data_IF_096730916785
#
_entry.id   IF_096730916785
#
_cell.length_a   1.000
_cell.length_b   1.000
_cell.length_c   1.000
_cell.angle_alpha   90.00
_cell.angle_beta   90.00
_cell.angle_gamma   90.00
#
_symmetry.space_group_name_H-M   'P 1'
#
loop_
_entity.id
_entity.type
_entity.pdbx_description
1 polymer ?
#
# COMPACT_ATOMS: atom_id res chain seq x y z
N UNK A 1 8.54 48.69 -3.76
CA UNK A 1 9.32 48.21 -2.77
C UNK A 1 8.18 48.07 -1.93
N UNK A 2 7.59 46.89 -1.48
CA UNK A 2 6.27 47.17 -0.23
C UNK A 2 5.66 45.73 -0.01
N UNK A 3 6.34 44.91 0.87
CA UNK A 3 5.52 43.52 1.00
C UNK A 3 5.99 42.03 0.01
N UNK A 4 7.28 41.78 0.65
CA UNK A 4 7.38 40.53 0.47
C UNK A 4 5.80 39.45 1.22
N UNK A 5 5.58 38.66 0.50
CA UNK A 5 4.58 37.57 0.98
C UNK A 5 5.10 36.65 1.51
N UNK A 6 5.37 37.24 3.29
CA UNK A 6 5.92 35.76 3.96
C UNK A 6 4.76 34.97 4.04
N UNK A 7 4.65 33.92 2.64
CA UNK A 7 4.13 32.75 2.67
C UNK A 7 4.77 32.11 3.63
N UNK A 8 3.95 32.12 5.23
CA UNK A 8 4.95 31.09 5.95
C UNK A 8 4.22 29.72 5.35
N UNK A 9 5.15 28.94 5.56
CA UNK A 9 5.79 27.73 5.29
C UNK A 9 5.40 26.65 6.00
N UNK A 10 4.15 26.73 6.17
CA UNK A 10 3.16 25.81 7.34
C UNK A 10 1.85 25.74 6.63
N UNK A 11 1.69 24.46 5.99
CA UNK A 11 0.71 24.23 5.25
C UNK A 11 -1.07 23.93 6.82
N UNK A 12 -1.64 25.13 6.20
CA UNK A 12 -3.01 24.99 6.52
C UNK A 12 -3.59 24.21 7.07
N UNK A 13 -4.53 23.96 8.05
CA UNK A 13 -5.27 22.88 8.53
C UNK A 13 -6.05 22.08 7.48
N UNK A 14 -6.58 22.73 6.41
CA UNK A 14 -7.19 21.82 5.66
C UNK A 14 -6.49 21.04 4.46
N UNK A 15 -5.59 21.81 4.29
CA UNK A 15 -4.46 21.00 3.08
C UNK A 15 -3.97 19.65 4.20
N UNK A 16 -3.78 20.05 5.49
CA UNK A 16 -3.09 18.98 6.71
C UNK A 16 -4.70 17.39 6.59
N UNK A 17 -5.64 18.31 6.54
CA UNK A 17 -6.71 17.18 6.31
C UNK A 17 -6.93 16.33 5.41
N UNK A 18 -7.08 17.78 3.84
CA UNK A 18 -6.86 16.80 2.78
C UNK A 18 -5.50 15.47 2.58
N UNK A 19 -4.84 16.03 3.02
CA UNK A 19 -3.26 14.84 2.61
C UNK A 19 -3.43 13.92 3.86
N UNK A 20 -4.29 14.27 4.98
CA UNK A 20 -4.50 12.60 5.90
C UNK A 20 -5.56 11.92 5.06
N UNK A 21 -6.45 12.31 4.24
CA UNK A 21 -7.58 11.73 3.55
C UNK A 21 -7.11 10.85 2.25
N UNK A 22 -6.00 11.70 1.92
CA UNK A 22 -5.05 10.67 0.83
C UNK A 22 -4.72 9.63 1.24
N UNK A 23 -4.09 9.85 2.79
CA UNK A 23 -3.32 8.15 2.80
C UNK A 23 -4.70 7.84 3.51
N UNK A 24 -5.47 7.83 4.16
CA UNK A 24 -6.38 7.47 4.97
C UNK A 24 -7.44 6.77 3.69
N UNK A 25 -7.05 6.46 2.21
CA UNK A 25 -7.62 6.02 1.29
C UNK A 25 -7.32 4.80 1.49
N UNK A 26 -5.93 4.43 2.28
CA UNK A 26 -5.36 3.07 1.30
C UNK A 26 -6.40 1.87 2.47
N UNK A 27 -7.72 2.48 3.41
CA UNK A 27 -8.36 1.36 3.95
C UNK A 27 -9.40 0.51 2.79
N UNK A 28 -9.64 1.48 1.40
CA UNK A 28 -10.41 0.85 0.02
C UNK A 28 -9.39 0.90 -0.69
N UNK A 29 -8.87 -0.63 -1.13
CA UNK A 29 -8.04 -0.52 -2.38
C UNK A 29 -8.17 0.17 -3.59
N UNK A 30 -9.27 0.33 -3.75
CA UNK A 30 -9.87 0.67 -5.29
C UNK A 30 -9.60 1.99 -5.42
N UNK A 31 -10.70 2.39 -4.02
CA UNK A 31 -10.19 4.23 -4.44
C UNK A 31 -9.15 4.75 -4.33
N UNK A 32 -8.24 3.89 -3.23
CA UNK A 32 -7.15 4.86 -2.55
C UNK A 32 -6.27 4.62 -3.72
N UNK A 33 -6.18 4.60 -4.92
CA UNK A 33 -5.06 5.28 -5.71
C UNK A 33 -5.69 6.40 -6.69
N UNK A 34 -7.43 6.46 -6.93
CA UNK A 34 -7.97 7.28 -7.53
C UNK A 34 -8.35 8.54 -6.87
N UNK A 35 -8.59 8.54 -4.96
CA UNK A 35 -8.81 9.91 -4.03
C UNK A 35 -7.54 10.33 -4.11
N UNK A 36 -6.12 9.91 -3.82
CA UNK A 36 -4.80 11.01 -4.03
C UNK A 36 -4.26 11.20 -5.25
N UNK A 37 -4.25 10.64 -6.34
CA UNK A 37 -4.29 10.98 -7.98
C UNK A 37 -4.99 12.21 -8.32
N UNK A 38 -6.56 12.20 -7.93
CA UNK A 38 -7.71 13.12 -8.06
C UNK A 38 -7.13 14.74 -7.59
N UNK A 39 -6.38 14.03 -6.28
CA UNK A 39 -5.95 15.68 -5.12
C UNK A 39 -5.05 15.55 -5.47
N UNK A 40 -4.20 15.09 -6.46
CA UNK A 40 -2.57 15.83 -6.47
C UNK A 40 -3.00 16.13 -7.73
N UNK A 41 -3.77 16.03 -8.80
CA UNK A 41 -3.94 16.73 -10.12
C UNK A 41 -4.76 18.22 -10.19
N UNK A 42 -5.67 18.17 -8.72
CA UNK A 42 -6.20 19.67 -8.63
C UNK A 42 -5.51 20.45 -7.62
N UNK A 43 -4.41 19.98 -6.97
CA UNK A 43 -4.00 20.80 -5.81
C UNK A 43 -2.89 20.55 -5.96
N UNK A 44 -1.74 20.19 -6.60
CA UNK A 44 -0.40 20.04 -6.50
C UNK A 44 0.13 21.58 -7.04
N UNK A 45 -0.57 22.25 -7.97
CA UNK A 45 -0.27 23.27 -8.14
C UNK A 45 -0.53 24.23 -7.16
N UNK A 46 -1.01 24.51 -6.59
CA UNK A 46 -1.76 25.26 -5.22
C UNK A 46 -0.57 25.34 -4.13
N UNK A 47 -0.22 24.08 -3.73
CA UNK A 47 0.48 23.29 -2.20
C UNK A 47 1.40 22.69 -3.07
N UNK A 48 2.37 23.09 -2.74
CA UNK A 48 3.72 21.80 -2.53
C UNK A 48 3.43 20.86 -2.02
N UNK A 49 3.03 21.11 -0.64
CA UNK A 49 2.94 19.90 0.49
C UNK A 49 1.73 19.23 0.51
N UNK A 50 0.53 19.77 -0.34
CA UNK A 50 -0.56 18.91 -0.64
C UNK A 50 -0.45 17.71 -1.93
N UNK A 51 0.38 18.57 -2.73
CA UNK A 51 0.84 17.61 -3.91
C UNK A 51 1.79 16.66 -3.81
N UNK A 52 3.03 17.33 -3.04
CA UNK A 52 3.97 15.72 -2.54
C UNK A 52 2.94 14.62 -2.08
N UNK A 53 2.12 14.63 -0.42
CA UNK A 53 2.01 13.87 0.19
C UNK A 53 0.64 12.99 -0.42
N UNK A 54 0.08 13.85 -1.56
CA UNK A 54 -0.70 13.09 -2.26
C UNK A 54 -0.66 11.89 -2.90
N UNK A 55 0.55 12.77 -3.90
CA UNK A 55 1.69 11.66 -4.73
C UNK A 55 2.37 10.73 -3.79
N UNK A 56 2.66 10.89 -2.71
CA UNK A 56 3.34 9.90 -1.85
C UNK A 56 2.23 8.54 -1.95
N UNK A 57 0.95 9.18 -0.95
CA UNK A 57 -0.06 8.09 -1.20
C UNK A 57 -0.80 7.40 -2.01
N UNK A 58 -0.60 7.49 -3.54
CA UNK A 58 -0.73 6.81 -4.62
C UNK A 58 0.26 6.46 -4.78
N UNK A 59 2.05 6.75 -4.66
CA UNK A 59 2.88 5.85 -5.32
C UNK A 59 2.50 4.93 -3.82
N UNK A 60 2.43 4.50 -2.49
CA UNK A 60 2.12 3.48 -1.79
C UNK A 60 1.21 2.94 -2.33
N UNK A 61 -0.11 3.44 -2.56
CA UNK A 61 -1.18 2.02 -2.67
C UNK A 61 -1.02 1.65 -4.17
N UNK A 62 -0.32 1.73 -5.34
CA UNK A 62 0.37 1.53 -6.35
C UNK A 62 1.02 0.46 -6.15
N UNK A 63 2.07 0.51 -5.17
CA UNK A 63 3.18 -0.76 -4.47
C UNK A 63 1.94 -1.81 -4.08
N UNK A 64 0.90 -1.60 -3.21
CA UNK A 64 0.17 -2.61 -2.94
C UNK A 64 -0.11 -3.59 -3.96
N UNK A 65 -0.38 -2.76 -5.16
CA UNK A 65 -1.73 -3.18 -6.23
C UNK A 65 0.04 -4.13 -6.89
N UNK A 66 0.89 -3.86 -7.22
CA UNK A 66 1.96 -4.73 -7.54
C UNK A 66 1.89 -5.94 -6.71
N UNK A 67 2.19 -5.30 -5.33
CA UNK A 67 2.62 -6.69 -3.89
C UNK A 67 1.39 -7.40 -4.40
N UNK A 68 -0.03 -7.25 -4.61
CA UNK A 68 -0.94 -8.01 -4.48
C UNK A 68 -1.04 -8.75 -5.68
N UNK A 69 -0.90 -8.47 -6.98
CA UNK A 69 -0.61 -9.48 -7.88
C UNK A 69 0.17 -10.47 -7.81
N UNK A 70 1.83 -9.95 -6.99
CA UNK A 70 2.76 -11.20 -7.25
C UNK A 70 2.33 -12.29 -6.18
N UNK A 71 1.78 -11.87 -5.01
CA UNK A 71 1.00 -12.48 -3.93
C UNK A 71 -0.15 -13.66 -4.65
N UNK A 72 -1.20 -12.58 -5.31
CA UNK A 72 -1.95 -13.38 -5.73
C UNK A 72 -1.78 -14.79 -6.86
N UNK A 73 -0.45 -14.84 -7.66
CA UNK A 73 0.34 -15.76 -8.04
C UNK A 73 0.73 -16.63 -7.34
N UNK A 74 1.46 -16.22 -6.24
CA UNK A 74 1.60 -17.36 -5.52
C UNK A 74 0.81 -17.98 -4.78
N UNK A 75 -0.31 -17.37 -4.01
CA UNK A 75 -1.69 -18.01 -3.49
C UNK A 75 -2.10 -18.91 -4.22
N UNK A 76 -2.05 -18.44 -5.63
CA UNK A 76 -2.98 -19.48 -6.94
C UNK A 76 -1.85 -20.61 -6.91
N UNK A 77 -0.91 -20.51 -7.38
CA UNK A 77 -0.03 -21.32 -7.51
C UNK A 77 -0.16 -22.65 -6.27
N UNK A 78 -0.12 -22.33 -5.25
CA UNK A 78 -0.32 -23.01 -3.84
C UNK A 78 -1.84 -23.84 -3.51
N UNK A 79 -2.62 -22.80 -3.90
CA UNK A 79 -4.07 -23.17 -4.52
C UNK A 79 -4.39 -24.19 -5.05
N UNK A 80 -3.80 -24.26 -6.14
CA UNK A 80 -4.02 -25.25 -7.06
C UNK A 80 -3.28 -26.43 -7.06
N UNK A 81 -2.03 -26.05 -6.47
CA UNK A 81 -1.51 -27.48 -5.51
C UNK A 81 -1.89 -28.94 -4.82
N UNK A 82 -3.10 -28.54 -4.50
CA UNK A 82 -3.86 -29.01 -3.68
C UNK A 82 -4.27 -30.30 -4.21
N UNK A 83 -5.29 -30.19 -5.43
CA UNK A 83 -5.81 -31.23 -5.84
C UNK A 83 -4.72 -31.88 -6.91
N UNK A 84 -3.88 -31.72 -7.48
CA UNK A 84 -2.92 -31.94 -8.02
C UNK A 84 -1.76 -32.95 -7.07
N UNK A 85 -1.52 -32.52 -6.06
CA UNK A 85 -0.76 -33.73 -5.06
C UNK A 85 -1.56 -34.51 -4.72
N UNK A 86 -3.05 -33.97 -4.19
CA UNK A 86 -3.78 -35.15 -4.02
C UNK A 86 -3.93 -36.29 -5.56
N UNK A 87 -4.29 -36.28 -6.28
CA UNK A 87 -4.08 -36.97 -7.75
C UNK A 87 -3.02 -37.77 -7.82
N UNK A 88 -1.87 -36.96 -7.65
CA UNK A 88 -0.08 -37.71 -7.83
C UNK A 88 -0.15 -38.48 -6.86
N UNK A 89 -0.67 -38.41 -5.55
CA UNK A 89 -0.27 -39.33 -4.74
C UNK A 89 -1.64 -40.77 -4.01
N UNK A 90 -2.40 -41.14 -5.11
CA UNK A 90 -3.41 -42.10 -5.01
C UNK A 90 -2.23 -43.04 -5.44
N UNK A 91 -1.21 -43.39 -6.37
CA UNK A 91 -0.61 -44.34 -6.19
C UNK A 91 0.46 -45.38 -4.75
N UNK A 92 0.55 -44.12 -4.38
CA UNK A 92 1.29 -44.36 -2.59
C UNK A 92 0.59 -45.11 -1.87
N UNK A 93 1.08 -45.62 -0.70
CA UNK A 93 0.45 -46.04 0.33
C UNK A 93 -0.48 -45.17 1.08
N UNK A 94 -1.58 -45.27 1.87
CA UNK A 94 -2.44 -44.35 2.46
C UNK A 94 -1.59 -43.58 3.09
N UNK A 95 -0.65 -43.67 3.97
CA UNK A 95 -0.34 -42.79 4.87
C UNK A 95 0.69 -41.55 4.01
N UNK A 96 0.92 -42.07 3.05
CA UNK A 96 1.87 -41.06 2.10
C UNK A 96 0.82 -40.14 1.57
N UNK A 97 0.13 -40.75 0.86
CA UNK A 97 -1.13 -40.43 0.25
C UNK A 97 -2.36 -38.88 0.47
N UNK A 98 -1.99 -39.33 1.99
CA UNK A 98 -2.60 -37.95 2.94
C UNK A 98 -1.43 -37.11 2.98
N UNK A 99 -0.38 -37.46 3.26
CA UNK A 99 0.36 -36.48 3.31
C UNK A 99 0.78 -35.29 3.09
N UNK A 100 0.97 -35.56 1.70
CA UNK A 100 1.59 -34.69 0.47
C UNK A 100 0.10 -33.56 0.19
N UNK A 101 -1.35 -33.84 0.00
CA UNK A 101 -2.33 -33.20 0.36
C UNK A 101 -2.63 -32.54 1.44
N UNK A 102 -2.66 -32.52 2.62
CA UNK A 102 -2.54 -32.32 4.09
C UNK A 102 -1.29 -30.59 4.00
N UNK A 103 -0.09 -31.25 3.93
CA UNK A 103 0.79 -31.01 3.24
C UNK A 103 0.71 -29.18 2.78
N UNK A 104 0.30 -29.64 1.25
CA UNK A 104 0.08 -28.82 0.40
C UNK A 104 -0.74 -27.27 0.83
N UNK A 105 -2.53 -27.80 1.54
CA UNK A 105 -3.05 -27.29 2.13
C UNK A 105 -2.81 -26.25 3.30
N UNK A 106 -2.08 -26.93 3.89
CA UNK A 106 -1.04 -26.60 5.69
C UNK A 106 -0.38 -24.89 4.67
N UNK A 107 0.28 -25.33 3.49
CA UNK A 107 1.17 -24.40 3.01
C UNK A 107 -0.17 -23.13 2.45
N UNK A 108 -1.14 -23.64 1.86
CA UNK A 108 -1.74 -22.33 1.68
C UNK A 108 -2.83 -21.49 2.51
N UNK A 109 -3.16 -22.39 3.61
CA UNK A 109 -3.56 -21.25 4.54
C UNK A 109 -2.21 -20.41 5.52
N UNK A 110 -1.32 -21.37 5.95
CA UNK A 110 0.05 -20.71 5.82
C UNK A 110 0.33 -19.18 4.96
N UNK A 111 0.37 -19.31 4.03
CA UNK A 111 0.57 -18.03 3.05
C UNK A 111 -0.98 -17.27 2.97
N UNK A 112 -1.64 -17.84 3.26
CA UNK A 112 -3.00 -16.77 3.42
C UNK A 112 -3.04 -16.12 4.85
N UNK A 113 -2.89 -16.58 5.77
CA UNK A 113 -2.09 -16.01 7.17
C UNK A 113 -1.47 -14.87 7.04
N UNK A 114 -0.24 -14.91 6.63
CA UNK A 114 0.92 -14.30 6.30
C UNK A 114 0.49 -13.03 5.41
N UNK A 115 -0.48 -13.64 4.05
CA UNK A 115 -0.92 -12.30 3.28
C UNK A 115 -1.55 -11.64 4.12
N UNK A 116 -2.77 -12.33 5.56
CA UNK A 116 -3.37 -11.18 6.21
C UNK A 116 -2.62 -10.40 6.93
N UNK A 117 -1.34 -10.61 7.93
CA UNK A 117 -0.41 -10.07 8.21
C UNK A 117 0.40 -8.69 7.78
N UNK A 118 0.33 -9.08 6.47
CA UNK A 118 1.16 -8.29 5.83
C UNK A 118 0.40 -7.28 5.59
N UNK A 119 -1.24 -7.08 5.07
CA UNK A 119 -1.92 -6.46 4.66
C UNK A 119 -2.39 -5.66 5.99
N UNK A 120 -2.68 -6.19 7.06
CA UNK A 120 -3.08 -5.51 8.37
C UNK A 120 -1.29 -4.52 8.77
N UNK A 121 -0.29 -4.71 8.56
CA UNK A 121 0.71 -3.55 8.67
C UNK A 121 0.71 -3.00 7.20
N UNK A 122 0.76 -3.29 6.22
CA UNK A 122 0.38 -2.03 5.02
C UNK A 122 -0.57 -1.25 5.64
N UNK A 123 -1.66 -1.41 5.89
CA UNK A 123 -3.39 -0.11 6.38
C UNK A 123 -2.81 0.03 7.45
N UNK A 124 -2.24 -0.50 8.45
CA UNK A 124 -1.57 0.20 9.72
C UNK A 124 -0.45 1.34 9.08
N UNK A 125 0.29 1.02 8.29
CA UNK A 125 1.09 1.87 7.92
C UNK A 125 0.55 2.98 7.70
N UNK A 126 -0.29 2.80 6.64
CA UNK A 126 -0.63 4.01 5.81
C UNK A 126 -1.79 4.58 6.59
N UNK A 127 -2.48 4.21 7.62
CA UNK A 127 -3.17 5.05 8.65
C UNK A 127 -2.45 5.74 9.56
N UNK A 128 -1.17 5.16 9.91
CA UNK A 128 -0.19 5.74 10.90
C UNK A 128 0.16 7.03 9.97
N UNK A 129 0.86 7.25 8.43
CA UNK A 129 0.53 8.25 7.46
C UNK A 129 -0.52 9.47 7.92
N UNK A 130 -1.53 9.07 7.66
CA UNK A 130 -3.28 9.89 7.63
C UNK A 130 -2.89 10.44 9.28
N UNK A 131 -2.66 9.52 10.43
CA UNK A 131 -2.54 10.64 11.47
C UNK A 131 -1.73 11.13 11.83
N UNK A 132 -0.21 11.07 11.72
CA UNK A 132 0.74 11.88 11.38
C UNK A 132 0.83 12.92 10.68
N UNK A 133 0.23 13.30 9.53
CA UNK A 133 0.06 14.35 8.72
C UNK A 133 -0.96 15.14 9.32
N UNK A 134 -2.24 14.51 9.96
CA UNK A 134 -2.95 15.34 10.83
C UNK A 134 -2.61 16.43 11.68
N UNK A 135 -1.67 15.54 12.46
CA UNK A 135 -0.99 16.26 13.67
C UNK A 135 -0.02 17.15 13.02
N UNK A 136 0.58 17.54 12.27
CA UNK A 136 1.08 18.55 11.44
C UNK A 136 2.94 17.93 11.29
N UNK A 137 2.75 16.31 11.21
CA UNK A 137 4.07 16.12 11.03
C UNK A 137 4.42 16.16 9.50
N UNK A 138 5.61 16.49 8.75
CA UNK A 138 5.55 16.00 7.76
C UNK A 138 6.24 14.62 7.37
N UNK A 139 5.08 13.66 7.26
CA UNK A 139 5.59 12.21 7.24
C UNK A 139 5.88 12.28 5.74
N UNK A 140 6.83 10.71 5.72
CA UNK A 140 7.34 10.63 4.98
C UNK A 140 7.32 8.93 4.78
N UNK A 141 7.18 7.83 3.54
CA UNK A 141 7.43 6.40 3.31
C UNK A 141 8.49 6.49 3.44
N UNK A 142 9.50 5.56 3.98
CA UNK A 142 10.82 5.10 4.06
C UNK A 142 11.40 4.97 2.79
N UNK A 143 10.72 4.63 1.88
CA UNK A 143 11.36 4.43 0.45
C UNK A 143 10.64 5.17 -0.34
N UNK A 144 9.30 5.85 -0.82
CA UNK A 144 8.82 6.60 -1.05
C UNK A 144 9.59 8.29 -1.05
N UNK A 145 9.74 8.96 0.10
CA UNK A 145 9.61 10.29 0.50
C UNK A 145 11.41 10.38 -0.51
N UNK A 146 12.55 9.78 0.01
CA UNK A 146 13.62 10.58 -0.52
C UNK A 146 13.69 10.01 -2.19
N UNK A 147 13.02 9.03 -2.83
CA UNK A 147 12.47 9.00 -4.13
C UNK A 147 12.03 10.13 -4.83
N UNK A 148 10.20 10.64 -4.30
CA UNK A 148 9.69 11.33 -4.57
C UNK A 148 10.24 12.73 -4.66
N UNK A 149 10.98 13.45 -3.19
CA UNK A 149 11.90 14.56 -3.60
C UNK A 149 13.25 14.75 -4.55
N UNK A 150 13.77 13.82 -4.87
CA UNK A 150 14.31 13.73 -5.90
C UNK A 150 14.01 13.94 -7.16
N UNK A 151 12.76 13.49 -7.93
CA UNK A 151 11.94 13.55 -8.79
C UNK A 151 11.07 14.86 -8.71
N UNK A 152 10.63 15.13 -7.57
CA UNK A 152 9.98 16.64 -7.67
C UNK A 152 11.06 17.89 -7.63
N UNK A 153 12.53 18.19 -7.46
CA UNK A 153 13.57 18.70 -7.45
C UNK A 153 13.97 18.91 -8.96
N UNK A 154 13.53 17.71 -9.95
CA UNK A 154 13.95 17.87 -11.50
C UNK A 154 12.55 18.10 -12.13
N UNK A 155 11.74 18.42 -12.05
CA UNK A 155 10.47 18.53 -12.66
C UNK A 155 9.71 20.27 -12.60
#
# INVERSE_FOLDING_TARGET
MGKKAETSDVATQDERVMAAVAHATVIWPTLGVIAPLVIWGTQREKSKFLGFQALQAAGYQFILILASLVAGVLYMCSFFSFPVTALLSAPFDEGVALCFPLLSVSCTFGILFLLMLAWLAYVGYGLFGAVSVLQGSDFRYVFLGPWLDRYLEQA
#
